data_IF_685309273239
#
_entry.id   IF_685309273239
#
_cell.length_a   1.000
_cell.length_b   1.000
_cell.length_c   1.000
_cell.angle_alpha   90.00
_cell.angle_beta   90.00
_cell.angle_gamma   90.00
#
_symmetry.space_group_name_H-M   'P 1'
#
loop_
_entity.id
_entity.type
_entity.pdbx_description
1 polymer ?
#
# COMPACT_ATOMS: atom_id res chain seq x y z
N UNK A 1 -37.94 16.52 4.48
CA UNK A 1 -36.66 16.28 5.44
C UNK A 1 -35.70 17.29 4.74
N UNK A 2 -35.24 18.33 5.08
CA UNK A 2 -34.69 19.21 4.90
C UNK A 2 -33.03 18.52 4.53
N UNK A 3 -32.72 18.84 3.34
CA UNK A 3 -31.46 18.19 3.34
C UNK A 3 -30.37 19.26 3.64
N UNK A 4 -29.07 18.07 4.05
CA UNK A 4 -28.11 18.67 5.22
C UNK A 4 -27.50 19.65 4.23
N UNK A 5 -26.63 21.02 5.15
CA UNK A 5 -26.11 21.89 4.28
C UNK A 5 -24.56 21.31 4.31
N UNK A 6 -23.59 22.12 3.91
CA UNK A 6 -22.35 22.01 4.37
C UNK A 6 -21.60 22.42 5.60
N UNK A 7 -22.00 23.12 6.26
CA UNK A 7 -21.77 22.87 7.99
C UNK A 7 -21.72 22.22 8.61
N UNK A 8 -23.16 21.00 8.25
CA UNK A 8 -23.59 20.37 9.06
C UNK A 8 -23.03 18.94 8.83
N UNK A 9 -22.51 18.76 7.38
CA UNK A 9 -21.79 17.90 7.12
C UNK A 9 -20.29 17.86 7.66
N UNK A 10 -20.04 18.86 8.03
CA UNK A 10 -18.39 19.22 9.20
C UNK A 10 -18.66 18.58 9.85
N UNK A 11 -19.83 19.36 10.70
CA UNK A 11 -20.26 18.98 12.31
C UNK A 11 -20.29 17.26 12.37
N UNK A 12 -21.01 16.69 11.12
CA UNK A 12 -20.98 15.35 11.39
C UNK A 12 -19.69 14.70 10.97
N UNK A 13 -18.97 14.82 10.19
CA UNK A 13 -17.62 14.39 10.12
C UNK A 13 -16.53 14.63 11.21
N UNK A 14 -16.71 15.48 11.73
CA UNK A 14 -16.03 15.76 12.69
C UNK A 14 -16.11 14.57 14.01
N UNK A 15 -17.41 14.69 14.07
CA UNK A 15 -18.17 13.47 15.25
C UNK A 15 -18.20 12.62 15.14
N UNK A 16 -18.06 11.95 13.87
CA UNK A 16 -18.22 10.72 13.52
C UNK A 16 -17.08 10.53 13.81
N UNK A 17 -15.79 11.08 13.39
CA UNK A 17 -14.50 10.42 13.74
C UNK A 17 -13.85 10.92 14.58
N UNK A 18 -14.36 11.77 15.75
CA UNK A 18 -14.15 11.72 16.77
C UNK A 18 -14.56 10.38 17.52
N UNK A 19 -15.69 9.79 17.33
CA UNK A 19 -16.49 8.99 17.94
C UNK A 19 -15.99 7.78 17.68
N UNK A 20 -15.34 7.54 16.75
CA UNK A 20 -14.01 6.10 16.37
C UNK A 20 -13.52 5.38 17.68
N UNK A 21 -13.98 4.79 18.30
CA UNK A 21 -13.17 3.65 19.53
C UNK A 21 -11.94 2.67 18.71
N UNK A 22 -11.85 2.44 17.35
CA UNK A 22 -11.11 1.54 16.67
C UNK A 22 -10.70 2.14 15.52
N UNK A 23 -9.76 1.23 14.57
CA UNK A 23 -9.95 1.97 13.30
C UNK A 23 -10.53 1.81 12.28
N UNK A 24 -10.96 2.71 11.60
CA UNK A 24 -12.22 2.85 10.93
C UNK A 24 -12.17 3.26 9.79
N UNK A 25 -12.41 2.85 8.64
CA UNK A 25 -12.04 3.60 7.62
C UNK A 25 -13.34 4.05 7.10
N UNK A 26 -13.44 5.30 6.73
CA UNK A 26 -15.00 6.14 6.71
C UNK A 26 -14.66 6.49 4.88
N UNK A 27 -16.02 6.09 4.42
CA UNK A 27 -16.07 6.63 2.46
C UNK A 27 -16.99 7.49 2.49
N UNK A 28 -16.38 8.73 2.09
CA UNK A 28 -17.53 9.64 1.67
C UNK A 28 -17.66 9.87 0.09
N UNK A 29 -18.76 9.53 -0.30
CA UNK A 29 -19.18 9.04 -1.93
C UNK A 29 -20.27 10.30 -1.94
N UNK A 30 -20.12 10.93 -3.82
CA UNK A 30 -21.11 10.99 -4.32
C UNK A 30 -21.01 10.13 -5.86
N UNK A 31 -22.30 9.72 -6.31
CA UNK A 31 -21.78 9.27 -7.38
C UNK A 31 -20.90 7.95 -7.78
N UNK A 32 -20.48 8.36 -8.59
CA UNK A 32 -19.17 7.40 -8.98
C UNK A 32 -17.98 8.06 -8.45
N UNK A 33 -17.96 9.08 -7.05
CA UNK A 33 -16.58 9.59 -7.15
C UNK A 33 -16.17 9.33 -5.45
N UNK A 34 -15.50 9.23 -5.00
CA UNK A 34 -15.10 8.91 -3.60
C UNK A 34 -13.64 9.72 -3.10
N UNK A 35 -14.37 10.05 -1.53
CA UNK A 35 -12.60 10.70 -0.83
C UNK A 35 -12.64 9.55 0.36
N UNK A 36 -11.79 9.10 0.71
CA UNK A 36 -11.47 8.07 2.00
C UNK A 36 -10.65 8.55 3.22
N UNK A 37 -11.01 8.37 4.61
CA UNK A 37 -10.44 8.46 5.34
C UNK A 37 -10.13 7.60 6.14
N UNK A 38 -8.66 7.05 6.28
CA UNK A 38 -8.49 6.18 7.77
C UNK A 38 -8.11 6.97 8.68
N UNK A 39 -9.30 6.28 9.43
CA UNK A 39 -9.18 7.20 11.58
C UNK A 39 -8.54 5.79 11.54
N UNK A 40 -7.15 6.31 12.56
CA UNK A 40 -6.56 5.18 13.21
C UNK A 40 -6.56 5.92 14.55
N UNK A 41 -6.04 5.23 15.85
CA UNK A 41 -5.70 5.67 17.09
C UNK A 41 -5.67 7.31 17.51
N UNK A 42 -4.21 7.54 16.73
CA UNK A 42 -3.64 9.34 16.92
C UNK A 42 -3.90 9.94 15.46
N UNK A 43 -3.89 8.86 14.40
CA UNK A 43 -4.06 10.13 12.84
C UNK A 43 -5.42 9.91 12.29
N UNK A 44 -5.37 11.04 11.24
CA UNK A 44 -6.28 10.67 10.23
C UNK A 44 -5.72 10.71 9.20
N UNK A 45 -5.53 10.17 8.20
CA UNK A 45 -5.18 10.24 6.85
C UNK A 45 -6.42 10.15 5.85
N UNK A 46 -6.40 10.91 5.10
CA UNK A 46 -7.29 11.17 3.97
C UNK A 46 -6.75 10.96 2.62
N UNK A 47 -7.52 10.13 1.68
CA UNK A 47 -7.03 10.25 0.46
C UNK A 47 -8.28 10.27 -0.40
N UNK A 48 -7.70 11.33 -1.11
CA UNK A 48 -8.34 11.89 -2.62
C UNK A 48 -7.61 10.98 -3.69
N UNK A 49 -8.99 10.28 -4.85
CA UNK A 49 -8.27 10.82 -6.04
C UNK A 49 -8.06 11.72 -6.66
N UNK A 50 -6.92 11.61 -8.07
CA UNK A 50 -6.49 12.47 -8.58
C UNK A 50 -7.54 13.54 -8.78
N UNK A 51 -8.94 13.31 -9.17
CA UNK A 51 -9.95 14.64 -9.67
C UNK A 51 -9.53 16.10 -9.41
N UNK A 52 -9.43 16.33 -10.26
CA UNK A 52 -8.73 17.97 -10.53
C UNK A 52 -7.83 17.89 -9.50
N UNK A 53 -6.65 18.09 -10.20
CA UNK A 53 -5.09 18.06 -9.37
C UNK A 53 -4.97 19.56 -8.78
N UNK A 54 -5.31 20.36 -9.75
CA UNK A 54 -4.77 21.64 -9.54
C UNK A 54 -5.39 22.45 -8.35
N UNK A 55 -7.23 21.97 -8.10
CA UNK A 55 -8.03 22.52 -7.27
C UNK A 55 -7.24 21.49 -5.81
N UNK A 56 -7.16 20.54 -5.60
CA UNK A 56 -6.31 19.49 -4.56
C UNK A 56 -4.39 20.27 -3.95
N UNK A 57 -4.04 20.70 -4.84
CA UNK A 57 -2.85 21.70 -4.67
C UNK A 57 -3.26 22.77 -3.95
N UNK A 58 -4.44 23.41 -4.61
CA UNK A 58 -4.67 24.84 -3.52
C UNK A 58 -4.97 24.22 -2.30
N UNK A 59 -5.78 23.12 -2.52
CA UNK A 59 -6.50 23.20 -1.04
C UNK A 59 -5.36 22.41 0.12
N UNK A 60 -4.03 22.31 -0.30
CA UNK A 60 -3.37 22.05 0.53
C UNK A 60 -2.73 20.45 1.11
N UNK A 61 -3.58 19.97 0.11
CA UNK A 61 -3.51 18.36 -0.30
C UNK A 61 -1.80 18.10 -0.70
N UNK A 62 -1.40 17.03 -0.30
CA UNK A 62 0.47 16.21 -0.64
C UNK A 62 -0.24 15.64 -2.03
N UNK A 63 1.05 16.59 -3.03
CA UNK A 63 1.08 15.75 -4.31
C UNK A 63 2.13 14.09 -4.07
N UNK A 64 0.84 13.22 -5.21
CA UNK A 64 1.95 11.63 -4.66
C UNK A 64 2.56 11.80 -5.38
N UNK A 65 3.69 10.70 -5.14
CA UNK A 65 4.81 10.76 -6.20
C UNK A 65 4.14 9.36 -7.02
N UNK A 66 4.32 9.77 -8.60
CA UNK A 66 3.39 8.88 -9.64
C UNK A 66 2.10 8.38 -9.33
N UNK A 67 0.97 7.55 -9.89
CA UNK A 67 -0.13 7.27 -9.77
C UNK A 67 -0.80 7.31 -8.16
N UNK A 68 -0.23 7.34 -7.07
CA UNK A 68 -1.00 7.55 -6.18
C UNK A 68 -2.08 8.39 -5.94
N UNK A 69 -2.73 8.44 -5.31
CA UNK A 69 -3.84 9.43 -4.48
C UNK A 69 -3.43 10.70 -4.04
N UNK A 70 -4.13 11.51 -4.22
CA UNK A 70 -3.72 13.17 -3.64
C UNK A 70 -3.93 12.24 -1.81
N UNK A 71 -3.29 13.30 -0.73
CA UNK A 71 -3.28 12.36 0.75
C UNK A 71 -3.14 13.85 1.43
N UNK A 72 -3.74 13.52 2.47
CA UNK A 72 -4.19 14.83 3.57
C UNK A 72 -4.27 14.00 5.17
N UNK A 73 -2.83 14.58 6.12
CA UNK A 73 -2.81 13.94 7.44
C UNK A 73 -2.86 14.60 8.09
N UNK A 74 -3.82 14.54 9.37
CA UNK A 74 -4.03 15.18 10.10
C UNK A 74 -3.57 14.54 11.58
N UNK A 75 -3.41 15.17 12.82
CA UNK A 75 -3.39 14.19 14.01
C UNK A 75 -4.93 14.26 14.77
N UNK A 76 -5.41 12.73 15.41
CA UNK A 76 -6.57 13.36 15.84
C UNK A 76 -6.91 13.87 17.23
N UNK A 77 -6.97 15.21 17.27
CA UNK A 77 -6.63 16.23 18.32
C UNK A 77 -8.31 17.32 17.84
N UNK A 78 -8.66 17.95 18.62
CA UNK A 78 -9.96 18.38 18.50
C UNK A 78 -9.76 19.54 17.61
N UNK A 79 -8.76 20.04 17.91
CA UNK A 79 -8.60 21.35 17.12
C UNK A 79 -8.27 20.92 15.34
N UNK A 80 -7.76 19.70 15.56
CA UNK A 80 -6.93 19.32 14.32
C UNK A 80 -8.38 18.75 13.41
N UNK A 81 -9.05 18.01 14.05
CA UNK A 81 -10.35 17.60 13.23
C UNK A 81 -11.36 18.68 12.84
N UNK A 82 -11.46 19.93 13.79
CA UNK A 82 -12.02 20.90 13.15
C UNK A 82 -11.56 21.09 11.64
N UNK A 83 -10.20 21.61 11.62
CA UNK A 83 -9.70 21.87 10.42
C UNK A 83 -9.84 20.54 9.65
N UNK A 84 -9.54 19.47 9.90
CA UNK A 84 -9.68 18.39 8.63
C UNK A 84 -11.27 17.99 8.22
N UNK A 85 -11.94 18.17 9.13
CA UNK A 85 -13.46 18.17 8.54
C UNK A 85 -14.01 19.35 8.00
N UNK A 86 -13.38 20.51 7.98
CA UNK A 86 -13.77 21.63 6.95
C UNK A 86 -12.97 21.32 5.31
N UNK A 87 -11.85 20.63 5.20
CA UNK A 87 -11.15 20.66 4.50
C UNK A 87 -11.55 19.23 3.49
N UNK A 88 -12.24 18.36 4.00
CA UNK A 88 -12.23 17.20 3.26
C UNK A 88 -14.19 17.95 2.81
N UNK A 89 -14.47 18.26 3.73
CA UNK A 89 -16.28 18.90 3.17
C UNK A 89 -15.84 19.97 2.36
N UNK A 90 -14.81 20.53 2.38
CA UNK A 90 -14.44 21.47 1.02
C UNK A 90 -13.83 20.70 0.06
N UNK A 91 -13.46 19.91 0.22
CA UNK A 91 -12.95 19.15 -0.87
C UNK A 91 -13.75 18.34 -1.92
N UNK A 92 -14.75 17.84 -0.46
CA UNK A 92 -16.36 16.87 -1.66
C UNK A 92 -17.15 18.01 -2.14
N UNK A 93 -17.15 19.33 -1.72
CA UNK A 93 -17.81 20.20 -2.64
C UNK A 93 -17.51 20.65 -4.04
N UNK A 94 -16.12 20.62 -4.35
CA UNK A 94 -15.09 21.03 -5.09
C UNK A 94 -15.48 19.69 -6.09
N UNK A 95 -14.57 18.77 -6.07
CA UNK A 95 -14.72 17.35 -6.87
C UNK A 95 -15.34 16.32 -6.58
N UNK A 96 -16.41 16.21 -5.84
CA UNK A 96 -17.53 15.11 -5.57
C UNK A 96 -18.71 15.74 -5.76
N UNK A 97 -19.46 16.86 -5.84
CA UNK A 97 -20.53 16.98 -5.77
C UNK A 97 -20.93 19.03 -5.19
N UNK A 98 -21.76 19.24 -5.97
CA UNK A 98 -22.27 20.31 -5.46
C UNK A 98 -23.27 20.53 -4.51
N UNK A 99 -24.43 19.34 -4.62
CA UNK A 99 -25.45 19.28 -3.40
C UNK A 99 -24.60 18.17 -2.48
N UNK A 100 -25.12 19.05 -0.89
CA UNK A 100 -24.41 17.84 0.18
C UNK A 100 -25.26 17.04 0.35
N UNK A 101 -26.81 17.05 -0.28
CA UNK A 101 -27.61 16.24 0.03
C UNK A 101 -27.08 14.77 -0.55
N UNK A 102 -26.60 14.54 -1.65
CA UNK A 102 -25.83 13.66 -2.29
C UNK A 102 -24.80 13.17 -1.92
N UNK A 103 -24.24 13.53 -0.90
CA UNK A 103 -22.81 12.80 -0.03
C UNK A 103 -23.54 11.58 1.12
N UNK A 104 -23.28 10.45 0.82
CA UNK A 104 -23.21 9.23 1.34
C UNK A 104 -21.66 9.31 2.20
N UNK A 105 -21.65 9.38 3.90
CA UNK A 105 -20.34 8.46 4.37
C UNK A 105 -20.94 7.55 5.22
N UNK A 106 -20.38 6.48 4.42
CA UNK A 106 -20.43 5.19 5.69
C UNK A 106 -19.23 4.32 5.78
N UNK A 107 -18.88 3.92 7.28
CA UNK A 107 -17.96 3.36 7.67
C UNK A 107 -18.14 2.13 6.70
N UNK A 108 -16.82 1.65 6.14
CA UNK A 108 -16.22 0.91 5.52
C UNK A 108 -15.47 -0.07 6.53
N UNK A 109 -15.42 -1.18 6.40
CA UNK A 109 -14.65 -2.14 7.01
C UNK A 109 -12.90 -1.55 6.68
N UNK A 110 -12.08 -1.40 7.59
CA UNK A 110 -11.19 -0.81 7.31
C UNK A 110 -9.83 -1.80 6.14
N UNK A 111 -9.90 -1.71 5.31
CA UNK A 111 -9.68 -2.31 4.31
C UNK A 111 -9.18 -3.91 4.44
N UNK A 112 -9.74 -5.18 5.27
CA UNK A 112 -9.40 -6.10 4.22
C UNK A 112 -9.30 -5.58 2.86
N UNK A 113 -8.05 -5.52 1.95
CA UNK A 113 -8.00 -5.19 0.76
C UNK A 113 -9.25 -5.97 -0.22
N UNK A 114 -9.74 -5.13 -0.96
CA UNK A 114 -11.18 -5.75 -1.53
C UNK A 114 -10.92 -6.99 -2.04
N UNK A 115 -11.90 -7.92 -1.19
CA UNK A 115 -11.81 -9.03 -2.13
C UNK A 115 -12.73 -9.03 -3.30
N UNK A 116 -12.19 -8.96 -4.57
CA UNK A 116 -12.06 -9.40 -5.84
C UNK A 116 -13.16 -10.23 -5.84
N UNK A 117 -14.32 -9.16 -6.07
CA UNK A 117 -15.47 -10.49 -6.40
C UNK A 117 -15.21 -10.56 -7.53
N UNK A 118 -15.20 -11.87 -7.60
CA UNK A 118 -14.69 -12.82 -9.16
C UNK A 118 -16.06 -12.48 -9.85
N UNK A 119 -16.25 -11.62 -10.18
CA UNK A 119 -16.94 -11.62 -11.37
C UNK A 119 -16.34 -12.36 -12.86
N UNK A 120 -16.45 -13.29 -13.42
CA UNK A 120 -15.60 -13.75 -14.59
C UNK A 120 -15.28 -12.61 -15.59
N UNK A 121 -14.60 -12.03 -15.23
CA UNK A 121 -13.71 -10.98 -16.21
C UNK A 121 -13.21 -11.53 -17.53
N UNK A 122 -13.96 -11.97 -18.63
CA UNK A 122 -13.53 -12.39 -19.94
C UNK A 122 -12.31 -11.10 -20.06
N UNK A 123 -11.41 -11.68 -20.79
CA UNK A 123 -9.91 -10.49 -21.09
C UNK A 123 -10.86 -9.30 -21.67
N UNK A 124 -10.11 -8.06 -21.75
CA UNK A 124 -10.41 -6.71 -21.66
C UNK A 124 -8.84 -5.69 -21.15
N UNK A 125 -8.23 -5.61 -22.57
CA UNK A 125 -6.81 -5.10 -22.42
C UNK A 125 -6.72 -3.45 -21.56
N UNK A 126 -5.68 -3.55 -20.92
CA UNK A 126 -5.20 -2.09 -20.55
C UNK A 126 -5.25 -1.54 -19.15
N UNK A 127 -4.38 -1.08 -18.02
CA UNK A 127 -3.10 -0.52 -18.80
C UNK A 127 -2.37 -0.60 -17.23
N UNK A 128 -1.62 -1.94 -17.39
CA UNK A 128 -0.69 -2.60 -16.22
C UNK A 128 0.51 -2.80 -16.45
N UNK A 129 1.12 -2.66 -17.88
CA UNK A 129 1.79 -3.28 -18.78
C UNK A 129 3.16 -2.03 -18.79
N UNK A 130 3.07 -0.67 -18.50
CA UNK A 130 3.91 0.09 -18.42
C UNK A 130 5.06 0.21 -17.42
N UNK A 131 5.28 -0.23 -16.13
CA UNK A 131 5.93 0.25 -14.61
C UNK A 131 6.52 -1.30 -14.12
N UNK A 132 6.30 -2.09 -14.64
CA UNK A 132 6.32 -3.32 -14.14
C UNK A 132 8.01 -3.70 -15.61
N UNK A 133 8.12 -3.40 -16.30
CA UNK A 133 8.84 -3.15 -17.32
C UNK A 133 10.48 -2.75 -17.32
N UNK A 134 10.01 -1.56 -16.48
CA UNK A 134 11.13 -0.45 -15.48
C UNK A 134 11.87 -1.44 -14.52
N UNK A 135 11.15 -1.67 -13.83
CA UNK A 135 11.36 -1.88 -12.63
C UNK A 135 12.61 -3.33 -12.61
N UNK A 136 11.46 -4.23 -13.38
CA UNK A 136 12.49 -5.66 -13.52
C UNK A 136 13.42 -5.26 -14.81
N UNK A 137 13.83 -4.63 -15.75
CA UNK A 137 14.84 -4.22 -16.81
C UNK A 137 15.91 -3.38 -15.28
N UNK A 138 15.42 -2.85 -14.67
CA UNK A 138 17.14 -2.50 -13.68
C UNK A 138 17.20 -2.90 -12.65
N UNK A 139 16.13 -4.29 -12.48
CA UNK A 139 16.74 -5.13 -11.62
C UNK A 139 17.69 -6.18 -12.38
N UNK A 140 17.45 -6.56 -13.68
CA UNK A 140 18.32 -7.32 -14.89
C UNK A 140 19.66 -6.59 -14.85
N UNK A 141 19.70 -5.18 -15.21
CA UNK A 141 20.75 -4.65 -15.85
C UNK A 141 21.78 -4.46 -14.32
N UNK A 142 21.22 -4.42 -13.11
CA UNK A 142 22.23 -4.74 -11.93
C UNK A 142 22.80 -5.62 -12.16
N UNK A 143 21.69 -6.80 -11.92
CA UNK A 143 22.23 -8.29 -12.33
C UNK A 143 23.06 -8.39 -13.02
N UNK A 144 23.03 -8.20 -14.41
CA UNK A 144 24.24 -8.53 -14.93
C UNK A 144 25.59 -7.87 -15.16
N UNK A 145 25.40 -6.31 -14.55
CA UNK A 145 26.75 -5.83 -13.86
C UNK A 145 27.30 -6.58 -12.94
N UNK A 146 26.80 -7.29 -12.35
CA UNK A 146 26.85 -7.88 -10.57
C UNK A 146 27.09 -6.70 -9.58
N UNK A 147 25.76 -5.81 -9.68
CA UNK A 147 26.30 -4.70 -9.15
C UNK A 147 24.88 -4.84 -7.95
N UNK A 148 25.75 -5.38 -6.66
CA UNK A 148 24.49 -6.11 -6.11
C UNK A 148 24.06 -4.90 -4.80
N UNK A 149 24.95 -3.70 -4.44
CA UNK A 149 24.64 -2.45 -3.94
C UNK A 149 23.58 -1.78 -4.97
N UNK A 150 23.24 -2.09 -6.28
CA UNK A 150 22.39 -1.07 -7.62
C UNK A 150 21.36 -1.98 -7.28
N UNK A 151 21.30 -3.16 -7.16
CA UNK A 151 20.22 -4.34 -7.08
C UNK A 151 19.20 -4.03 -6.02
N UNK A 152 20.33 -4.18 -5.37
CA UNK A 152 19.04 -4.06 -3.66
C UNK A 152 19.11 -2.55 -3.70
N UNK A 153 19.07 -1.35 -4.02
CA UNK A 153 18.69 -0.05 -4.18
C UNK A 153 17.42 0.01 -4.93
N UNK A 154 17.80 -1.09 -6.30
CA UNK A 154 16.14 -0.68 -6.70
C UNK A 154 14.99 -1.79 -6.42
N UNK A 155 15.75 -2.68 -5.53
CA UNK A 155 14.77 -3.68 -4.70
C UNK A 155 14.02 -3.11 -3.55
N UNK A 156 15.08 -2.17 -2.67
CA UNK A 156 14.32 -2.05 -1.42
C UNK A 156 13.08 -0.85 -1.84
N UNK A 157 13.13 -0.18 -3.53
CA UNK A 157 11.93 1.00 -3.81
C UNK A 157 10.82 0.37 -4.28
N UNK A 158 11.02 -0.84 -4.49
CA UNK A 158 9.80 -2.19 -5.88
C UNK A 158 9.07 -2.67 -4.75
N UNK A 159 7.50 -2.52 -5.02
CA UNK A 159 6.76 -3.66 -4.43
C UNK A 159 7.04 -4.96 -4.29
N UNK A 160 6.57 -5.89 -3.33
CA UNK A 160 7.36 -7.71 -3.61
C UNK A 160 6.34 -8.17 -3.16
N UNK A 161 6.11 -9.40 -3.57
CA UNK A 161 5.21 -10.41 -3.56
C UNK A 161 5.86 -11.62 -2.35
N UNK A 162 5.31 -12.10 -1.26
CA UNK A 162 6.04 -12.59 -0.61
C UNK A 162 4.96 -13.72 -0.24
N UNK A 163 5.25 -15.31 -0.54
CA UNK A 163 4.30 -16.42 -0.03
C UNK A 163 3.91 -16.42 1.12
N UNK A 164 2.72 -16.88 1.67
CA UNK A 164 2.55 -17.36 2.89
C UNK A 164 2.39 -19.06 3.10
N UNK A 165 2.78 -19.48 4.34
CA UNK A 165 2.86 -20.92 4.23
C UNK A 165 1.11 -21.24 4.56
N UNK A 166 0.56 -20.41 5.18
CA UNK A 166 -0.91 -20.58 5.14
C UNK A 166 -1.64 -19.18 5.77
N UNK A 167 -3.21 -18.97 6.28
CA UNK A 167 -3.28 -17.78 6.38
C UNK A 167 -2.80 -16.98 7.59
N UNK A 168 -2.34 -15.78 7.41
CA UNK A 168 -2.52 -15.16 9.14
C UNK A 168 -3.04 -15.26 10.40
N UNK A 169 -2.64 -15.98 11.07
CA UNK A 169 -3.12 -15.40 12.62
C UNK A 169 -3.64 -14.48 13.20
N UNK A 170 -4.57 -14.41 13.97
CA UNK A 170 -5.65 -13.10 14.29
C UNK A 170 -4.06 -12.39 15.07
N UNK A 171 -3.46 -13.33 15.88
CA UNK A 171 -2.40 -12.83 16.81
C UNK A 171 -1.70 -12.00 15.77
N UNK A 172 -1.47 -11.14 14.58
CA UNK A 172 -0.40 -10.68 13.65
C UNK A 172 0.94 -11.09 13.54
N UNK A 173 1.24 -12.63 13.77
CA UNK A 173 2.22 -13.82 13.18
C UNK A 173 1.66 -13.94 11.48
N UNK A 174 2.77 -13.61 11.11
CA UNK A 174 2.62 -13.72 9.65
C UNK A 174 3.62 -14.83 9.12
N UNK A 175 2.57 -16.24 8.50
CA UNK A 175 3.13 -17.14 8.34
C UNK A 175 3.83 -17.71 7.03
N UNK A 176 5.37 -17.08 7.27
CA UNK A 176 6.10 -16.57 6.06
C UNK A 176 6.43 -18.00 5.46
N UNK A 177 6.39 -17.98 3.79
CA UNK A 177 6.77 -19.71 3.39
C UNK A 177 8.52 -19.34 3.20
N UNK A 178 9.02 -20.43 3.99
CA UNK A 178 10.49 -19.85 4.10
C UNK A 178 10.77 -21.53 3.29
N UNK A 179 11.94 -21.55 2.07
CA UNK A 179 12.36 -22.39 1.18
C UNK A 179 13.83 -22.33 1.33
N UNK A 180 14.07 -23.73 1.16
CA UNK A 180 16.02 -24.38 1.72
C UNK A 180 16.63 -23.60 0.07
N UNK A 181 18.23 -23.31 0.45
CA UNK A 181 19.23 -23.06 -0.25
C UNK A 181 19.45 -24.91 -0.90
N UNK A 182 20.42 -24.76 -1.63
CA UNK A 182 21.36 -25.76 -2.02
C UNK A 182 22.29 -26.76 -0.51
N UNK A 183 22.38 -25.91 0.36
CA UNK A 183 22.51 -26.63 1.29
C UNK A 183 21.70 -26.65 2.80
N UNK A 184 20.44 -26.50 2.42
CA UNK A 184 18.95 -26.38 3.46
C UNK A 184 19.20 -25.52 4.27
N UNK A 185 19.74 -23.91 3.75
CA UNK A 185 19.74 -22.88 4.90
C UNK A 185 18.43 -22.00 4.69
N UNK A 186 17.35 -21.59 5.45
CA UNK A 186 16.63 -21.05 5.27
C UNK A 186 16.54 -19.77 4.51
N UNK A 187 15.97 -19.83 3.61
CA UNK A 187 15.51 -18.59 2.69
C UNK A 187 14.25 -18.13 2.35
N UNK A 188 14.02 -16.55 2.68
CA UNK A 188 12.49 -15.69 2.56
C UNK A 188 12.42 -15.58 0.89
N UNK A 189 11.64 -16.47 0.15
CA UNK A 189 11.14 -16.14 -1.15
C UNK A 189 11.08 -14.82 -1.45
N UNK A 190 10.80 -13.84 -2.34
CA UNK A 190 10.32 -12.60 -2.98
C UNK A 190 10.28 -12.93 -4.15
N UNK A 191 8.66 -11.76 -4.45
CA UNK A 191 9.08 -11.93 -6.18
C UNK A 191 8.55 -10.70 -6.42
N UNK A 192 9.33 -10.17 -7.45
CA UNK A 192 8.96 -9.18 -7.72
C UNK A 192 7.74 -8.65 -8.59
N UNK A 193 6.87 -9.41 -9.26
CA UNK A 193 5.76 -9.61 -9.78
C UNK A 193 5.05 -10.82 -9.31
N UNK A 194 3.38 -10.49 -8.96
CA UNK A 194 2.58 -11.89 -9.44
C UNK A 194 2.83 -12.90 -9.89
N UNK A 195 2.97 -12.79 -11.26
CA UNK A 195 3.45 -13.62 -12.35
C UNK A 195 4.50 -14.67 -12.24
N UNK A 196 5.54 -14.28 -11.25
CA UNK A 196 6.91 -14.87 -10.95
C UNK A 196 6.47 -15.62 -9.82
N UNK A 197 5.43 -15.03 -8.64
CA UNK A 197 5.40 -15.85 -7.54
C UNK A 197 4.57 -17.00 -8.25
N UNK A 198 3.45 -16.86 -9.53
CA UNK A 198 2.40 -17.61 -9.32
C UNK A 198 3.32 -19.01 -10.57
N UNK A 199 4.10 -18.58 -11.59
CA UNK A 199 5.39 -19.58 -11.77
C UNK A 199 6.26 -19.94 -11.11
N UNK A 200 6.60 -20.09 -9.73
CA UNK A 200 7.01 -20.26 -8.92
C UNK A 200 6.48 -21.31 -7.82
N UNK A 201 5.09 -20.70 -7.55
CA UNK A 201 4.49 -21.42 -6.43
C UNK A 201 3.02 -22.25 -6.78
N UNK A 202 2.94 -21.63 -7.75
CA UNK A 202 1.57 -21.91 -8.38
C UNK A 202 0.75 -21.37 -8.36
N UNK A 203 -0.81 -21.03 -9.25
CA UNK A 203 -2.06 -19.96 -9.12
C UNK A 203 -2.74 -20.47 -7.76
N UNK A 204 -2.97 -19.36 -6.99
CA UNK A 204 -3.79 -19.40 -5.75
C UNK A 204 -2.83 -19.38 -4.63
N UNK A 205 -1.83 -19.63 -4.39
CA UNK A 205 -1.03 -19.43 -3.53
C UNK A 205 -1.08 -18.00 -2.36
N UNK A 206 -1.45 -18.03 -1.57
CA UNK A 206 -1.44 -16.52 -0.80
C UNK A 206 -0.23 -15.81 -0.64
N UNK A 207 -0.17 -14.90 -0.91
CA UNK A 207 0.85 -13.94 -0.64
C UNK A 207 0.38 -12.54 -0.12
N UNK A 208 1.70 -11.68 0.28
CA UNK A 208 1.32 -10.32 1.07
C UNK A 208 2.39 -9.34 -0.43
N UNK A 209 1.55 -8.32 -0.96
CA UNK A 209 2.43 -7.44 -1.32
C UNK A 209 3.18 -6.23 -0.47
N UNK A 210 4.16 -5.97 -0.29
CA UNK A 210 4.56 -4.59 0.74
C UNK A 210 5.66 -4.11 -0.39
N UNK A 211 6.45 -2.94 0.17
CA UNK A 211 7.26 -2.31 -0.10
C UNK A 211 8.33 -3.21 0.73
N UNK A 212 9.86 -3.76 -0.57
CA UNK A 212 10.74 -4.07 0.15
C UNK A 212 11.21 -3.91 1.08
N UNK A 213 11.85 -2.33 1.01
CA UNK A 213 12.12 -1.35 2.15
C UNK A 213 11.79 -1.97 3.60
N UNK A 214 10.23 -1.85 3.76
CA UNK A 214 9.74 -2.41 4.67
C UNK A 214 10.33 -3.71 5.22
N UNK A 215 9.98 -4.81 4.17
CA UNK A 215 10.41 -5.73 4.88
C UNK A 215 12.00 -5.90 4.45
N UNK A 216 12.92 -5.64 4.87
CA UNK A 216 14.12 -5.49 4.87
C UNK A 216 14.73 -4.52 6.27
N UNK A 217 13.36 -3.51 7.00
CA UNK A 217 13.63 -3.08 8.13
C UNK A 217 13.36 -3.77 9.00
N UNK A 218 11.90 -4.61 8.91
CA UNK A 218 11.72 -5.63 10.00
C UNK A 218 11.63 -6.73 9.69
N UNK A 219 12.66 -7.42 9.23
CA UNK A 219 13.17 -8.29 8.50
C UNK A 219 12.61 -9.80 9.70
N UNK A 220 12.03 -10.60 9.15
CA UNK A 220 11.54 -11.27 10.24
C UNK A 220 12.18 -12.72 11.06
N UNK A 221 12.84 -12.99 10.49
CA UNK A 221 14.18 -13.38 11.44
C UNK A 221 15.85 -13.46 10.40
N UNK A 222 16.37 -13.10 11.11
CA UNK A 222 17.95 -12.86 11.45
C UNK A 222 18.95 -13.90 10.98
N UNK A 223 18.40 -15.52 10.84
CA UNK A 223 19.02 -16.56 10.67
C UNK A 223 18.53 -16.73 9.22
N UNK A 224 17.38 -16.13 8.44
CA UNK A 224 17.16 -16.41 7.03
C UNK A 224 17.64 -15.26 6.05
N UNK A 225 18.23 -16.01 4.53
CA UNK A 225 18.71 -15.18 3.97
C UNK A 225 17.82 -14.66 3.00
N UNK A 226 17.88 -14.10 1.77
CA UNK A 226 16.77 -13.28 0.73
C UNK A 226 17.08 -14.39 -0.39
N UNK A 227 16.25 -15.35 -1.29
CA UNK A 227 15.38 -15.11 -2.38
C UNK A 227 15.33 -14.68 -3.44
N UNK A 228 15.33 -13.47 -4.44
CA UNK A 228 14.62 -12.87 -5.29
C UNK A 228 14.07 -13.54 -6.39
N UNK A 229 12.86 -13.51 -6.68
CA UNK A 229 12.57 -14.26 -7.86
C UNK A 229 13.05 -16.15 -8.17
N UNK A 230 12.81 -16.36 -7.03
CA UNK A 230 13.48 -18.08 -7.21
C UNK A 230 12.55 -18.83 -7.81
N UNK A 231 13.44 -19.77 -9.00
CA UNK A 231 13.26 -20.23 -9.93
C UNK A 231 13.11 -19.47 -11.22
N UNK A 232 13.08 -18.32 -10.75
CA UNK A 232 13.52 -17.83 -12.47
C UNK A 232 15.11 -17.43 -13.22
N UNK A 233 15.14 -17.00 -14.19
CA UNK A 233 16.70 -17.20 -14.72
C UNK A 233 17.66 -15.90 -13.82
N UNK A 234 17.19 -14.95 -13.10
CA UNK A 234 17.04 -13.48 -12.70
C UNK A 234 17.32 -14.05 -11.45
N UNK A 235 16.99 -15.32 -10.62
CA UNK A 235 16.85 -15.81 -9.37
C UNK A 235 18.54 -14.83 -9.12
N UNK A 236 18.25 -14.28 -7.49
CA UNK A 236 19.41 -13.59 -6.45
C UNK A 236 19.00 -14.23 -5.43
N UNK A 237 20.25 -15.03 -4.47
CA UNK A 237 20.12 -15.21 -3.02
C UNK A 237 21.58 -15.20 -2.72
N UNK A 238 20.73 -14.86 -1.49
CA UNK A 238 21.77 -13.91 -0.22
C UNK A 238 21.16 -14.97 0.47
N UNK A 239 22.71 -15.51 1.27
CA UNK A 239 22.58 -16.09 2.49
C UNK A 239 22.57 -14.94 3.83
N UNK A 240 21.90 -15.35 4.98
CA UNK A 240 22.04 -14.50 5.93
C UNK A 240 22.97 -13.74 6.41
N UNK A 241 24.35 -13.82 6.49
CA UNK A 241 25.40 -13.25 6.64
C UNK A 241 25.83 -12.37 5.56
N UNK A 242 24.86 -12.75 4.28
CA UNK A 242 25.85 -11.84 3.22
C UNK A 242 24.23 -10.15 3.14
N UNK A 243 22.69 -10.83 3.72
CA UNK A 243 22.00 -9.70 3.59
C UNK A 243 21.99 -8.78 4.91
N UNK A 244 22.86 -9.57 6.16
CA UNK A 244 22.81 -8.76 7.08
C UNK A 244 24.12 -7.95 6.79
N UNK A 245 25.10 -8.14 6.23
CA UNK A 245 26.23 -7.15 6.20
C UNK A 245 26.02 -5.85 5.15
N UNK A 246 25.15 -6.88 4.40
CA UNK A 246 24.17 -5.49 3.21
C UNK A 246 23.49 -4.76 3.75
N UNK A 247 22.50 -4.97 4.53
CA UNK A 247 21.60 -3.70 5.44
C UNK A 247 22.40 -3.56 6.14
N UNK A 248 23.15 -3.85 7.01
CA UNK A 248 24.60 -3.26 7.91
C UNK A 248 25.13 -1.86 7.23
N UNK A 249 25.61 -2.07 6.12
CA UNK A 249 26.20 -1.06 4.70
C UNK A 249 25.40 -0.42 4.26
N UNK A 250 24.23 -0.80 4.04
CA UNK A 250 22.83 0.37 3.43
C UNK A 250 21.54 0.89 4.78
N UNK A 251 22.26 0.91 5.87
CA UNK A 251 21.93 2.16 7.38
C UNK A 251 21.51 3.35 7.15
N UNK A 252 20.43 4.08 7.20
CA UNK A 252 21.27 5.41 6.88
C UNK A 252 22.20 6.18 8.45
N UNK A 253 22.70 6.65 8.12
CA UNK A 253 24.05 7.13 9.09
C UNK A 253 23.05 8.45 9.64
N UNK A 254 22.47 8.58 10.19
CA UNK A 254 21.92 9.22 11.46
C UNK A 254 20.74 10.19 10.62
#
# INVERSE_FOLDING_TARGET
MTSPTWPEIVVRLRDTIARCDRDTDLELTAAARGIRLLVRRDLVRVLCPGYEEARLAALGWRRPTGDAHWWYESPRIPEQLDRLSMLVARTAAEVLTDDPGALSCRPVPPATRPTSTVRPATAGPAPAEAAEPVVVARLAAAADRRDLPGYLGVLAGAVVCVPLAGEPAADGEVPWAVVGDATGAPLLPVFTSPQALAAFAGNGVPFVALPCAELLEDWPDESWGLAVDAGSARAVTLAAPALAALLAANAPTG
#
